data_IF_844766695372
#
_entry.id   IF_844766695372
#
_cell.length_a   1.000
_cell.length_b   1.000
_cell.length_c   1.000
_cell.angle_alpha   90.00
_cell.angle_beta   90.00
_cell.angle_gamma   90.00
#
_symmetry.space_group_name_H-M   'P 1'
#
loop_
_entity.id
_entity.type
_entity.pdbx_description
1 polymer ?
#
# COMPACT_ATOMS: atom_id res chain seq x y z
N UNK A 1 11.67 12.20 -1.58
CA UNK A 1 10.15 11.57 -1.54
C UNK A 1 9.30 11.92 -0.40
N UNK A 2 9.95 12.87 0.24
CA UNK A 2 9.05 13.40 1.03
C UNK A 2 8.72 12.84 2.75
N UNK A 3 7.07 13.13 2.37
CA UNK A 3 6.50 12.27 3.24
C UNK A 3 5.46 10.84 2.79
N UNK A 4 6.25 9.96 1.60
CA UNK A 4 5.55 9.00 0.88
C UNK A 4 4.51 9.07 0.31
N UNK A 5 3.64 10.00 0.03
CA UNK A 5 2.24 10.25 -0.63
C UNK A 5 2.31 9.56 -1.91
N UNK A 6 2.92 10.12 -2.56
CA UNK A 6 3.55 8.82 -3.82
C UNK A 6 4.03 7.87 -4.13
N UNK A 7 4.08 7.19 -3.06
CA UNK A 7 4.22 5.92 -2.68
C UNK A 7 3.33 5.04 -2.53
N UNK A 8 2.16 6.09 -1.52
CA UNK A 8 1.07 5.43 -1.22
C UNK A 8 -0.18 5.58 -2.38
N UNK A 9 -0.20 6.55 -3.29
CA UNK A 9 -0.78 6.57 -4.25
C UNK A 9 0.05 4.88 -5.42
N UNK A 10 0.99 4.73 -5.46
CA UNK A 10 1.52 3.78 -6.10
C UNK A 10 1.22 2.24 -5.01
N UNK A 11 1.11 2.36 -4.33
CA UNK A 11 0.36 1.36 -3.70
C UNK A 11 -1.08 0.94 -3.85
N UNK A 12 -1.95 1.92 -4.01
CA UNK A 12 -3.18 1.77 -4.23
C UNK A 12 -3.07 1.26 -5.63
N UNK A 13 -2.71 1.85 -6.69
CA UNK A 13 -2.87 1.52 -8.10
C UNK A 13 -1.80 0.23 -8.43
N UNK A 14 -1.18 -0.71 -7.08
CA UNK A 14 -0.63 -1.67 -8.25
C UNK A 14 0.51 -1.67 -8.40
N UNK A 15 1.32 -0.35 -8.66
CA UNK A 15 2.53 -0.42 -9.29
C UNK A 15 3.97 -0.32 -8.02
N UNK A 16 5.15 -0.61 -8.62
CA UNK A 16 6.13 -1.00 -7.86
C UNK A 16 6.56 0.96 -7.89
N UNK A 17 6.99 1.18 -6.70
CA UNK A 17 7.75 2.33 -5.85
C UNK A 17 9.19 1.99 -5.54
N UNK A 18 10.00 3.00 -6.03
CA UNK A 18 11.25 3.43 -5.51
C UNK A 18 11.56 5.06 -5.00
N UNK A 19 11.90 5.43 -4.01
CA UNK A 19 11.53 7.23 -3.90
C UNK A 19 12.92 7.02 -2.65
N UNK A 20 13.64 8.16 -3.17
CA UNK A 20 15.12 8.70 -2.92
C UNK A 20 14.55 9.89 -1.78
N UNK A 21 14.98 10.33 -0.60
CA UNK A 21 15.09 11.49 0.52
C UNK A 21 16.68 11.87 0.84
N UNK A 22 16.78 12.91 1.09
CA UNK A 22 17.81 13.68 1.60
C UNK A 22 18.07 13.18 3.09
N UNK A 23 17.06 13.03 3.68
CA UNK A 23 17.34 13.07 5.64
C UNK A 23 16.66 11.25 5.79
N UNK A 24 17.53 10.64 6.60
CA UNK A 24 16.64 8.77 6.79
C UNK A 24 16.16 9.30 7.46
N UNK A 25 15.36 9.98 8.15
CA UNK A 25 13.84 10.37 9.51
C UNK A 25 13.09 10.73 8.03
N UNK A 26 12.99 11.38 6.91
CA UNK A 26 11.84 11.23 5.81
C UNK A 26 12.02 10.07 5.15
N UNK A 27 13.25 9.29 5.18
CA UNK A 27 12.95 8.19 4.75
C UNK A 27 11.97 6.68 5.20
N UNK A 28 12.40 6.74 6.89
CA UNK A 28 11.43 6.51 7.97
C UNK A 28 10.42 6.86 8.05
N UNK A 29 10.00 7.62 7.82
CA UNK A 29 8.21 8.24 8.05
C UNK A 29 7.81 7.83 6.83
N UNK A 30 8.22 8.11 5.44
CA UNK A 30 7.57 7.74 4.07
C UNK A 30 7.62 5.98 3.91
N UNK A 31 8.32 5.25 4.60
CA UNK A 31 8.48 3.74 4.61
C UNK A 31 7.41 3.27 5.30
N UNK A 32 7.03 3.95 6.88
CA UNK A 32 6.09 3.23 7.28
C UNK A 32 4.68 3.77 6.75
N UNK A 33 4.76 5.28 6.34
CA UNK A 33 3.52 5.70 5.64
C UNK A 33 2.80 4.30 4.24
N UNK A 34 3.75 4.06 3.57
CA UNK A 34 3.67 3.13 2.39
C UNK A 34 3.20 1.89 2.93
N UNK A 35 3.95 1.20 3.66
CA UNK A 35 3.92 0.17 4.24
C UNK A 35 2.57 -0.31 4.84
N UNK A 36 1.86 1.00 5.67
CA UNK A 36 0.71 0.67 6.31
C UNK A 36 -0.22 0.96 4.25
N UNK A 37 -0.09 1.92 3.70
CA UNK A 37 -0.78 1.36 2.60
C UNK A 37 -1.18 0.36 2.05
N UNK A 38 -0.03 -0.34 2.00
CA UNK A 38 0.08 -1.77 0.99
C UNK A 38 -0.69 -2.42 1.91
N UNK A 39 -0.36 -2.80 2.99
CA UNK A 39 -1.32 -3.75 4.07
C UNK A 39 -2.74 -3.31 4.24
N UNK A 40 -3.03 -2.30 3.83
CA UNK A 40 -4.61 -2.04 4.08
C UNK A 40 -4.82 -2.19 2.73
N UNK A 41 -4.13 -2.00 1.28
CA UNK A 41 -4.67 -2.36 0.39
C UNK A 41 -5.20 -3.98 -0.01
N UNK A 42 -3.77 -4.56 0.08
CA UNK A 42 -3.67 -5.96 0.19
C UNK A 42 -4.81 -6.71 1.49
N UNK A 43 -5.61 -6.23 2.03
CA UNK A 43 -6.93 -6.43 3.40
C UNK A 43 -7.73 -6.29 2.55
N UNK A 44 -8.35 -4.94 1.63
CA UNK A 44 -8.90 -4.52 1.03
C UNK A 44 -9.46 -5.55 0.14
N UNK A 45 -8.04 -6.46 -0.63
CA UNK A 45 -8.22 -7.35 -2.01
C UNK A 45 -8.32 -9.08 -1.18
N UNK A 46 -8.28 -9.28 -0.24
CA UNK A 46 -8.26 -9.95 0.62
C UNK A 46 -9.64 -10.30 0.81
N UNK A 47 -10.43 -9.00 1.64
CA UNK A 47 -11.42 -9.03 2.28
C UNK A 47 -12.84 -9.55 0.89
N UNK A 48 -12.67 -8.32 -0.49
CA UNK A 48 -13.24 -8.45 -1.74
C UNK A 48 -13.25 -10.05 -2.44
N UNK A 49 -12.10 -10.84 -2.05
CA UNK A 49 -11.91 -12.02 -2.82
C UNK A 49 -12.96 -13.14 -2.00
N UNK A 50 -12.74 -12.97 -0.40
CA UNK A 50 -13.29 -14.26 -0.02
C UNK A 50 -14.29 -13.50 -0.14
N UNK A 51 -15.22 -12.59 0.44
CA UNK A 51 -16.71 -12.60 0.15
C UNK A 51 -17.10 -13.19 -1.38
N UNK A 52 -16.17 -13.30 -2.60
CA UNK A 52 -16.84 -13.66 -4.15
C UNK A 52 -17.17 -15.06 -3.86
N UNK A 53 -16.26 -15.60 -3.27
CA UNK A 53 -15.78 -17.18 -3.29
C UNK A 53 -17.34 -17.64 -1.84
N UNK A 54 -18.09 -16.74 -1.35
CA UNK A 54 -18.79 -16.75 -0.45
C UNK A 54 -20.25 -17.19 -0.99
N UNK A 55 -20.31 -16.87 -2.29
CA UNK A 55 -21.71 -16.39 -2.45
C UNK A 55 -21.17 -17.22 -4.42
N UNK A 56 -20.24 -17.64 -4.60
CA UNK A 56 -19.62 -18.69 -5.72
C UNK A 56 -20.38 -20.33 -5.20
N UNK A 57 -20.31 -20.55 -4.53
CA UNK A 57 -20.02 -21.54 -3.90
C UNK A 57 -21.61 -22.07 -3.74
N UNK A 58 -22.69 -22.00 -3.81
CA UNK A 58 -24.04 -21.83 -4.02
C UNK A 58 -24.53 -22.57 -5.30
#
# INVERSE_FOLDING_TARGET
>A
MGSGSTGKAAMREGFRFIGIDLTAEYVEIARKRIEWELARVEAEIRYATAQRDLFAAA
#
